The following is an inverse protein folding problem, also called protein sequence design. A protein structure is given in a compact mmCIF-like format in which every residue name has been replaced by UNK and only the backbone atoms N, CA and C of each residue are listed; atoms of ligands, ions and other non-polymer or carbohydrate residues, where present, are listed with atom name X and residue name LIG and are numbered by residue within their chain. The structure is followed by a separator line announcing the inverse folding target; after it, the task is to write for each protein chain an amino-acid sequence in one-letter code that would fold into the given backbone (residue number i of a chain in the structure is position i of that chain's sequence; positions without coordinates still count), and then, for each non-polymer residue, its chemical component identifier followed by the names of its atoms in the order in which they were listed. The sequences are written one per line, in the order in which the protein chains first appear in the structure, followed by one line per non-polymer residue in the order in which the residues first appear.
data_IF_060737159311
#
_entry.id   IF_060737159311
#
_cell.length_a   1.000
_cell.length_b   1.000
_cell.length_c   1.000
_cell.angle_alpha   90.00
_cell.angle_beta   90.00
_cell.angle_gamma   90.00
#
_symmetry.space_group_name_H-M   'P 1'
#
loop_
_entity.id
_entity.type
_entity.pdbx_description
1 polymer ?
#
# COMPACT_ATOMS: atom_id res chain seq x y z
N UNK A 1 -9.31 14.42 2.87
CA UNK A 1 -9.81 15.61 4.20
C UNK A 1 -10.52 14.08 4.80
N UNK A 2 -9.65 13.57 6.44
CA UNK A 2 -9.87 12.71 7.77
C UNK A 2 -11.42 13.09 7.93
N UNK A 3 -12.04 11.86 7.79
CA UNK A 3 -13.24 11.82 8.89
C UNK A 3 -13.02 11.95 10.11
N UNK A 4 -13.97 13.29 10.39
CA UNK A 4 -14.24 13.98 11.63
C UNK A 4 -13.75 13.26 13.10
N UNK A 5 -14.46 11.89 13.03
CA UNK A 5 -13.91 10.97 14.19
C UNK A 5 -12.68 10.18 14.12
N UNK A 6 -12.64 9.92 13.01
CA UNK A 6 -10.52 9.68 12.97
C UNK A 6 -9.92 10.74 13.39
N UNK A 7 -9.98 11.85 12.79
CA UNK A 7 -9.04 12.90 12.96
C UNK A 7 -9.32 13.33 14.73
N UNK A 8 -10.00 13.16 15.53
CA UNK A 8 -10.26 13.62 17.16
C UNK A 8 -9.87 12.31 17.72
N UNK A 9 -9.92 11.05 17.37
CA UNK A 9 -9.55 9.91 17.97
C UNK A 9 -7.57 10.03 17.83
N UNK A 10 -7.80 10.64 16.42
CA UNK A 10 -6.27 10.73 16.69
C UNK A 10 -5.48 11.69 17.48
N UNK A 11 -5.95 13.31 17.47
CA UNK A 11 -5.63 14.43 18.27
C UNK A 11 -5.54 14.28 19.95
N UNK A 12 -6.79 12.96 20.22
CA UNK A 12 -6.06 12.29 21.57
C UNK A 12 -5.32 11.69 21.66
N UNK A 13 -4.70 10.61 20.82
CA UNK A 13 -3.77 9.85 20.96
C UNK A 13 -2.07 10.68 20.84
N UNK A 14 -2.33 11.83 20.17
CA UNK A 14 -1.49 12.71 20.02
C UNK A 14 -1.30 13.80 21.43
N UNK A 15 -2.26 14.09 22.48
CA UNK A 15 -2.10 14.68 23.05
C UNK A 15 -1.73 14.08 24.75
N UNK A 16 -2.04 12.63 24.76
CA UNK A 16 -1.72 11.46 25.40
C UNK A 16 -0.14 10.95 25.41
N UNK A 17 0.44 11.12 24.09
CA UNK A 17 1.55 10.93 23.85
C UNK A 17 3.25 11.25 24.38
N UNK A 18 3.55 10.59 24.85
CA UNK A 18 5.13 11.89 26.09
C UNK A 18 5.69 12.03 24.16
N UNK A 19 5.64 11.60 23.30
CA UNK A 19 6.13 11.83 21.65
C UNK A 19 5.95 11.71 20.69
N UNK A 20 5.31 12.80 20.35
CA UNK A 20 4.02 12.97 19.08
C UNK A 20 4.52 12.35 17.67
N UNK A 21 6.13 12.43 17.61
CA UNK A 21 6.68 12.01 16.74
C UNK A 21 6.72 10.87 16.50
N UNK A 22 6.67 10.30 17.48
CA UNK A 22 6.54 8.33 17.61
C UNK A 22 5.08 8.16 16.58
N UNK A 23 3.81 8.55 16.68
CA UNK A 23 2.87 8.87 16.00
C UNK A 23 2.85 9.08 14.42
N UNK A 24 3.69 9.64 13.72
CA UNK A 24 4.01 9.59 12.47
C UNK A 24 3.24 8.72 10.72
N UNK A 25 3.96 7.74 11.62
CA UNK A 25 3.56 6.61 10.63
C UNK A 25 2.00 6.47 10.92
N UNK A 26 1.44 6.17 11.76
CA UNK A 26 -0.14 6.09 12.00
C UNK A 26 -0.94 7.57 11.36
N UNK A 27 -0.32 8.06 11.98
CA UNK A 27 -1.40 9.56 11.11
C UNK A 27 -1.35 9.43 9.66
N UNK A 28 0.24 9.29 9.34
CA UNK A 28 -0.10 9.09 7.43
C UNK A 28 -0.42 8.08 7.12
N UNK A 29 -0.82 6.52 7.82
CA UNK A 29 -1.54 5.46 7.42
C UNK A 29 -2.91 6.30 7.38
N UNK A 30 -3.31 7.30 8.67
CA UNK A 30 -4.83 7.52 8.20
C UNK A 30 -5.28 8.36 7.41
N UNK A 31 -4.07 9.24 6.68
CA UNK A 31 -4.48 9.87 5.71
C UNK A 31 -4.49 8.98 4.64
N UNK A 32 -3.70 8.32 4.45
CA UNK A 32 -3.89 7.33 3.52
C UNK A 32 -5.11 6.43 3.25
N UNK A 33 -5.37 5.68 4.00
CA UNK A 33 -6.86 4.96 4.29
C UNK A 33 -8.07 5.93 4.10
N UNK A 34 -8.13 7.25 3.99
CA UNK A 34 -8.98 8.14 4.01
C UNK A 34 -9.25 8.77 2.63
N UNK A 35 -7.42 8.48 1.67
CA UNK A 35 -7.56 9.53 0.27
C UNK A 35 -7.08 8.76 -0.71
N UNK A 36 -6.25 7.67 -0.15
CA UNK A 36 -6.02 6.32 -1.19
C UNK A 36 -4.16 6.67 -0.92
N UNK A 37 -4.10 8.14 -0.83
CA UNK A 37 -2.64 8.42 -0.91
C UNK A 37 -1.98 9.73 -0.03
N UNK A 38 -1.00 9.79 0.51
CA UNK A 38 -0.88 11.09 1.19
C UNK A 38 -0.45 12.14 0.17
N UNK A 39 -1.24 13.21 0.07
CA UNK A 39 -1.40 14.20 -0.35
C UNK A 39 -0.28 15.47 -0.16
N UNK A 40 0.28 16.21 -0.86
CA UNK A 40 0.92 17.48 0.06
C UNK A 40 0.11 18.16 0.75
N UNK A 41 -1.29 18.10 0.56
CA UNK A 41 -2.05 18.69 2.00
C UNK A 41 -2.04 17.95 2.95
N UNK A 42 -2.26 16.91 2.90
CA UNK A 42 -2.45 15.43 3.69
C UNK A 42 -0.99 15.69 4.81
N UNK A 43 0.28 15.85 3.86
CA UNK A 43 1.10 15.65 4.64
C UNK A 43 1.89 17.23 5.46
N UNK A 44 1.00 18.65 4.77
CA UNK A 44 1.02 19.57 5.71
C UNK A 44 0.25 19.56 7.15
N UNK A 45 -1.28 18.89 6.91
CA UNK A 45 -2.02 18.53 7.91
C UNK A 45 -1.21 17.59 8.80
N UNK A 46 -0.75 16.62 8.59
CA UNK A 46 -0.31 15.63 9.77
C UNK A 46 0.73 16.58 10.28
N UNK A 47 1.67 17.43 9.45
CA UNK A 47 2.77 18.06 9.93
C UNK A 47 2.65 18.88 11.82
N UNK A 48 1.17 19.50 10.51
CA UNK A 48 1.06 20.26 11.79
C UNK A 48 0.30 19.83 13.21
N UNK A 49 -0.37 18.53 12.80
CA UNK A 49 -1.02 18.23 14.02
C UNK A 49 0.21 17.09 15.00
N UNK A 50 1.24 16.80 14.75
CA UNK A 50 2.40 16.06 15.18
C UNK A 50 3.55 17.25 15.61
N UNK A 51 2.87 18.43 15.01
CA UNK A 51 4.13 19.61 16.03
C UNK A 51 5.97 19.54 15.02
N UNK A 52 5.71 18.84 13.93
CA UNK A 52 6.40 18.97 13.14
C UNK A 52 6.94 19.24 11.84
N UNK A 53 7.92 19.59 11.17
CA UNK A 53 8.32 20.20 10.07
C UNK A 53 8.21 19.32 9.29
N UNK A 54 7.63 20.13 7.68
CA UNK A 54 6.95 19.13 6.86
C UNK A 54 7.97 18.15 6.26
N UNK A 55 9.03 19.06 5.95
CA UNK A 55 10.40 17.58 5.64
C UNK A 55 10.68 16.62 6.41
N UNK A 56 9.99 16.82 7.83
CA UNK A 56 10.67 15.42 8.48
C UNK A 56 9.58 14.18 8.06
N UNK A 57 8.20 15.06 7.87
CA UNK A 57 7.32 14.07 7.34
C UNK A 57 7.60 13.70 5.96
N UNK A 58 7.71 14.31 5.37
CA UNK A 58 8.37 13.97 4.19
C UNK A 58 9.16 12.99 3.79
N UNK A 59 11.02 13.21 4.31
CA UNK A 59 11.36 11.90 4.66
C UNK A 59 11.22 10.50 5.48
N UNK A 60 10.38 10.94 6.21
CA UNK A 60 9.52 9.55 7.03
C UNK A 60 8.67 9.06 5.72
N UNK A 61 7.46 9.57 4.92
CA UNK A 61 6.60 9.31 4.15
C UNK A 61 7.90 8.94 2.52
N UNK A 62 9.03 8.90 2.66
CA UNK A 62 9.62 8.48 1.22
C UNK A 62 10.41 7.55 1.59
N UNK A 63 10.63 7.46 3.10
CA UNK A 63 11.08 6.13 3.46
C UNK A 63 10.25 4.64 3.91
N UNK A 64 9.25 4.94 3.87
CA UNK A 64 8.22 3.70 3.75
C UNK A 64 7.82 2.83 2.62
N UNK A 65 8.23 1.81 2.32
CA UNK A 65 7.43 1.60 1.04
C UNK A 65 5.60 1.72 1.15
N UNK A 66 5.06 1.57 1.73
CA UNK A 66 3.57 1.30 2.07
C UNK A 66 3.00 2.70 2.24
N UNK A 67 3.78 3.51 2.34
CA UNK A 67 3.42 5.07 2.15
C UNK A 67 3.67 5.66 0.68
N UNK A 68 2.40 5.76 -0.05
CA UNK A 68 2.34 6.32 -0.99
C UNK A 68 2.31 7.27 -1.47
N UNK A 69 2.94 8.04 -2.21
CA UNK A 69 3.45 9.85 -2.55
C UNK A 69 2.13 10.58 -3.52
N UNK A 70 2.15 9.19 -4.37
CA UNK A 70 1.15 9.26 -5.70
C UNK A 70 0.16 8.43 -5.63
N UNK A 71 -1.31 9.06 -6.47
CA UNK A 71 -2.31 8.44 -6.61
C UNK A 71 -2.00 6.43 -7.31
N UNK A 72 -2.63 6.11 -6.28
CA UNK A 72 -2.76 4.78 -6.12
C UNK A 72 -4.10 4.52 -6.95
N UNK A 73 -3.82 3.37 -7.38
CA UNK A 73 -5.47 2.53 -7.78
C UNK A 73 -5.99 1.94 -6.54
N UNK A 74 -7.82 1.55 -6.64
CA UNK A 74 -8.36 0.98 -5.32
C UNK A 74 -7.47 -0.35 -4.76
N UNK A 75 -6.98 -0.90 -5.40
CA UNK A 75 -6.80 -2.33 -5.21
C UNK A 75 -5.05 -2.27 -5.25
N UNK A 76 -3.96 -2.03 -4.54
CA UNK A 76 -2.71 -2.47 -4.79
C UNK A 76 -2.36 -3.19 -4.42
N UNK A 77 -1.27 -4.03 -5.60
CA UNK A 77 -1.33 -5.13 -5.66
C UNK A 77 0.80 -5.19 -5.67
N UNK A 78 1.23 -5.70 -4.34
CA UNK A 78 2.71 -5.74 -3.82
C UNK A 78 3.13 -7.33 -4.29
N UNK A 79 3.82 -7.52 -5.36
CA UNK A 79 4.49 -9.22 -5.56
C UNK A 79 5.99 -8.73 -4.75
N UNK A 80 5.40 -10.11 -4.59
CA UNK A 80 7.60 -10.55 -3.85
C UNK A 80 8.68 -10.78 -4.85
N UNK A 81 9.40 -9.96 -4.90
CA UNK A 81 10.57 -10.14 -5.50
C UNK A 81 11.62 -11.17 -4.70
N UNK A 82 11.59 -11.53 -3.79
CA UNK A 82 12.39 -12.18 -3.48
C UNK A 82 12.82 -13.46 -4.17
N UNK A 83 14.26 -14.06 -3.67
CA UNK A 83 14.53 -15.29 -4.58
C UNK A 83 13.92 -16.12 -3.76
N UNK A 84 13.15 -16.90 -2.58
CA UNK A 84 12.27 -17.80 -2.83
C UNK A 84 11.11 -17.82 -4.10
N UNK A 85 10.61 -16.75 -3.85
CA UNK A 85 9.61 -16.47 -5.09
C UNK A 85 9.83 -16.14 -6.22
N UNK A 86 11.16 -15.94 -6.65
CA UNK A 86 11.68 -15.93 -8.01
C UNK A 86 12.33 -17.58 -8.83
N UNK A 87 12.63 -18.05 -7.43
CA UNK A 87 13.03 -19.80 -7.99
C UNK A 87 11.75 -20.57 -8.06
N UNK A 88 10.71 -20.25 -7.43
CA UNK A 88 9.37 -21.03 -7.62
C UNK A 88 8.21 -20.63 -8.75
N UNK A 89 8.04 -19.46 -8.88
CA UNK A 89 8.39 -18.74 -10.12
C UNK A 89 9.06 -19.37 -11.73
N UNK A 90 8.41 -20.01 -12.06
CA UNK A 90 8.59 -20.63 -13.66
C UNK A 90 8.69 -19.61 -14.49
N UNK A 91 7.97 -18.48 -14.42
CA UNK A 91 7.73 -17.58 -14.92
C UNK A 91 7.61 -16.52 -13.99
N UNK A 92 8.31 -15.10 -13.97
CA UNK A 92 8.08 -13.87 -13.18
C UNK A 92 7.07 -13.63 -13.01
N UNK A 93 6.60 -13.50 -11.61
CA UNK A 93 4.95 -13.41 -11.20
C UNK A 93 4.22 -11.88 -11.50
N UNK A 94 5.48 -11.25 -11.54
CA UNK A 94 5.30 -9.71 -11.80
C UNK A 94 5.05 -9.43 -13.50
N UNK A 95 5.56 -10.59 -14.46
CA UNK A 95 5.35 -9.94 -15.70
C UNK A 95 4.08 -10.84 -15.97
N UNK A 96 3.67 -12.15 -15.80
CA UNK A 96 2.14 -12.67 -15.76
C UNK A 96 1.03 -11.70 -15.48
N UNK A 97 1.34 -10.75 -13.97
CA UNK A 97 0.41 -9.59 -14.04
C UNK A 97 0.72 -8.43 -14.66
N UNK A 98 1.59 -8.00 -14.88
CA UNK A 98 1.90 -7.23 -15.84
C UNK A 98 1.21 -6.92 -17.19
N UNK A 99 1.16 -8.18 -18.06
CA UNK A 99 0.66 -8.87 -19.14
C UNK A 99 -0.86 -8.79 -18.97
N UNK A 100 -1.62 -9.27 -18.01
CA UNK A 100 -2.66 -9.58 -17.87
C UNK A 100 -3.70 -8.53 -17.52
N UNK A 101 -2.94 -7.70 -16.73
CA UNK A 101 -3.37 -6.40 -16.73
C UNK A 101 -3.27 -5.29 -17.51
N UNK A 102 -2.30 -5.42 -18.42
CA UNK A 102 -1.70 -4.21 -19.55
C UNK A 102 -0.93 -3.31 -19.04
N UNK A 103 -0.32 -3.22 -18.04
CA UNK A 103 0.14 -2.19 -17.37
C UNK A 103 1.86 -2.77 -16.89
N UNK A 104 2.72 -1.33 -16.56
CA UNK A 104 3.90 -2.12 -16.01
C UNK A 104 3.73 -2.01 -14.56
N UNK A 105 5.57 -2.24 -14.04
CA UNK A 105 5.55 -2.18 -12.67
C UNK A 105 5.87 -0.66 -12.16
N UNK A 106 4.67 -0.47 -11.42
CA UNK A 106 4.86 1.06 -10.61
C UNK A 106 3.55 1.80 -11.62
N UNK A 107 2.84 1.03 -12.43
CA UNK A 107 1.79 1.96 -12.88
C UNK A 107 0.17 1.15 -12.44
N UNK A 108 -0.77 2.18 -12.69
CA UNK A 108 -2.38 2.20 -12.46
C UNK A 108 -3.36 1.54 -13.45
N UNK A 109 -3.75 0.88 -13.69
CA UNK A 109 -4.59 0.65 -14.43
C UNK A 109 -5.45 1.83 -15.12
N UNK A 110 -5.80 1.90 -16.44
CA UNK A 110 -6.81 2.79 -16.97
C UNK A 110 -8.04 3.60 -16.28
N UNK A 111 -8.40 1.71 -15.24
CA UNK A 111 -10.03 2.11 -14.99
C UNK A 111 -9.49 2.38 -13.11
N UNK A 112 -8.65 2.56 -12.69
CA UNK A 112 -7.65 2.88 -11.37
C UNK A 112 -8.12 1.93 -10.29
N UNK A 113 -8.83 0.81 -10.86
CA UNK A 113 -8.42 0.10 -10.17
C UNK A 113 -7.54 -1.07 -9.59
N UNK A 114 -6.40 -0.86 -10.11
CA UNK A 114 -5.36 -1.72 -9.69
C UNK A 114 -4.15 -0.96 -10.31
N UNK A 115 -3.27 -1.06 -8.61
CA UNK A 115 -1.41 -0.68 -8.97
C UNK A 115 -0.58 -1.91 -8.69
N UNK A 116 0.40 -1.70 -9.56
CA UNK A 116 1.14 -2.80 -9.45
C UNK A 116 2.65 -2.51 -8.97
N UNK A 117 2.63 -2.36 -7.83
CA UNK A 117 4.06 -2.48 -7.06
C UNK A 117 4.77 -3.56 -6.93
N UNK A 118 6.52 -3.45 -7.12
CA UNK A 118 7.65 -4.44 -6.21
C UNK A 118 7.21 -4.57 -4.82
N UNK A 119 7.94 -6.06 -4.66
CA UNK A 119 7.99 -5.67 -3.27
C UNK A 119 9.11 -6.92 -2.44
N UNK A 120 9.99 -6.66 -1.66
CA UNK A 120 11.06 -7.22 -1.23
C UNK A 120 10.53 -8.54 -0.54
N UNK A 121 11.02 -9.57 0.16
CA UNK A 121 10.21 -10.50 0.92
C UNK A 121 8.86 -9.93 1.96
N UNK A 122 8.21 -10.57 1.60
CA UNK A 122 6.83 -11.01 2.07
C UNK A 122 6.60 -11.32 3.33
N UNK A 123 7.55 -11.94 3.66
CA UNK A 123 7.75 -13.00 5.20
C UNK A 123 6.87 -14.32 4.68
N UNK A 124 6.06 -14.01 3.33
CA UNK A 124 5.45 -15.80 3.43
C UNK A 124 6.31 -16.94 2.47
N UNK A 125 7.61 -17.29 3.09
CA UNK A 125 8.20 -17.83 1.75
C UNK A 125 7.42 -19.22 2.14
N UNK A 126 7.19 -20.27 3.06
CA UNK A 126 7.00 -21.02 3.01
C UNK A 126 5.29 -21.60 2.23
N UNK A 127 4.87 -20.39 1.65
CA UNK A 127 3.75 -20.54 0.56
C UNK A 127 4.46 -19.63 -0.90
N UNK A 128 5.79 -19.65 -0.76
CA UNK A 128 5.95 -19.13 -2.43
C UNK A 128 4.90 -19.58 -3.52
N UNK A 129 4.87 -19.38 -4.58
CA UNK A 129 5.44 -17.63 -4.76
C UNK A 129 4.25 -16.85 -4.24
N UNK A 130 4.74 -15.51 -3.61
CA UNK A 130 3.75 -14.79 -2.81
C UNK A 130 3.25 -13.34 -3.39
N UNK A 131 2.33 -12.67 -3.84
CA UNK A 131 1.87 -11.36 -3.52
C UNK A 131 0.96 -10.69 -2.00
N UNK A 132 0.78 -9.52 -2.05
CA UNK A 132 -0.30 -8.74 -0.87
C UNK A 132 -1.30 -7.92 -2.01
N UNK A 133 -2.16 -7.94 -1.41
CA UNK A 133 -3.19 -7.01 -2.29
C UNK A 133 -3.84 -6.26 -1.18
N UNK A 134 -3.78 -5.02 -0.48
CA UNK A 134 -4.34 -4.33 0.21
C UNK A 134 -4.38 -4.71 1.80
N UNK A 135 -3.41 -5.32 2.33
CA UNK A 135 -2.57 -5.71 3.30
C UNK A 135 -2.82 -7.21 3.17
N UNK A 136 -3.82 -8.04 2.62
CA UNK A 136 -4.06 -9.62 2.67
C UNK A 136 -2.94 -10.07 1.75
N UNK A 137 -2.12 -11.03 2.59
CA UNK A 137 -1.00 -11.68 1.95
C UNK A 137 -1.92 -13.05 1.50
N UNK A 138 -1.70 -13.54 -0.01
CA UNK A 138 -2.21 -14.37 -1.22
C UNK A 138 -0.34 -15.80 -0.83
N UNK A 139 -0.84 -16.93 -0.85
CA UNK A 139 0.84 -17.41 -1.55
C UNK A 139 0.05 -18.84 -1.91
N UNK A 140 0.86 -19.78 -2.71
CA UNK A 140 0.78 -20.60 -3.63
C UNK A 140 0.54 -20.45 -4.79
N UNK A 141 0.93 -19.27 -5.31
CA UNK A 141 0.60 -18.58 -6.62
C UNK A 141 0.18 -19.44 -8.04
N UNK A 142 -0.42 -20.28 -8.48
CA UNK A 142 -0.64 -20.08 -9.77
C UNK A 142 -0.98 -18.87 -10.70
N UNK A 143 -0.95 -18.94 -11.96
CA UNK A 143 -1.65 -18.36 -12.98
C UNK A 143 -3.19 -18.66 -12.77
N UNK A 144 -3.79 -19.29 -12.58
CA UNK A 144 -5.00 -19.87 -12.30
C UNK A 144 -5.31 -19.07 -11.29
N UNK A 145 -5.21 -19.81 -9.97
CA UNK A 145 -4.99 -18.45 -8.63
C UNK A 145 -5.05 -17.21 -8.39
N UNK A 146 -4.23 -16.51 -9.70
CA UNK A 146 -3.87 -15.39 -9.80
C UNK A 146 -5.34 -14.89 -10.87
N UNK A 147 -5.84 -15.48 -11.23
CA UNK A 147 -6.73 -15.02 -12.43
C UNK A 147 -8.29 -14.56 -11.51
N UNK A 148 -8.25 -15.97 -10.37
CA UNK A 148 -9.16 -16.28 -9.31
C UNK A 148 -9.32 -14.81 -8.63
N UNK A 149 -8.28 -14.54 -7.82
CA UNK A 149 -8.31 -13.33 -6.92
C UNK A 149 -8.48 -12.06 -7.63
N UNK A 150 -7.96 -11.89 -9.05
CA UNK A 150 -8.04 -10.55 -9.67
C UNK A 150 -9.57 -10.30 -10.09
N UNK A 151 -9.93 -11.41 -10.70
CA UNK A 151 -11.79 -11.60 -10.62
C UNK A 151 -12.44 -11.04 -9.52
N UNK A 152 -12.09 -11.98 -8.69
CA UNK A 152 -12.91 -11.41 -7.15
C UNK A 152 -12.57 -10.01 -6.72
N UNK A 153 -11.25 -9.35 -6.76
CA UNK A 153 -11.56 -7.90 -6.86
C UNK A 153 -12.05 -6.71 -7.85
N UNK A 154 -11.93 -7.47 -9.11
CA UNK A 154 -12.57 -6.78 -10.00
C UNK A 154 -14.30 -6.77 -9.62
N UNK A 155 -14.41 -7.65 -9.34
CA UNK A 155 -16.15 -8.12 -8.94
C UNK A 155 -17.02 -7.50 -7.67
N UNK A 156 -15.90 -7.35 -6.39
CA UNK A 156 -15.96 -6.79 -4.74
C UNK A 156 -15.68 -5.03 -5.31
N UNK A 157 -17.37 -4.53 -5.91
CA UNK A 157 -17.32 -3.16 -5.54
C UNK A 157 -17.33 -2.75 -3.81
N UNK A 158 -16.87 -1.74 -3.70
CA UNK A 158 -16.48 -1.40 -2.31
C UNK A 158 -17.30 -1.03 -1.44
N UNK A 159 -17.25 -1.31 -0.36
CA UNK A 159 -18.26 -1.08 0.96
C UNK A 159 -17.60 0.26 1.64
#
# INVERSE_FOLDING_TARGET
MLPEQIRAELEIRIAEADHPQELAVDVMLAFQEAAGYLSERALETAAAMLKMHSLEIEEIATFYTFIYREPVGRNVIHVCDSVICWLDGSESLMDYICRKLGIAPGQTTADGKFTLLPACCLGYCDRSPAMMINRKVYGHLSRDRIDDILARFEREEPA
#
